data_IF_722587147181
#
_entry.id   IF_722587147181
#
_cell.length_a   1.000
_cell.length_b   1.000
_cell.length_c   1.000
_cell.angle_alpha   90.00
_cell.angle_beta   90.00
_cell.angle_gamma   90.00
#
_symmetry.space_group_name_H-M   'P 1'
#
loop_
_entity.id
_entity.type
_entity.pdbx_description
1 polymer ?
#
# COMPACT_ATOMS: atom_id res chain seq x y z
N UNK A 1 6.54 -6.05 13.74
CA UNK A 1 6.86 -6.86 13.02
C UNK A 1 5.76 -6.81 11.82
N UNK A 2 5.82 -6.79 11.04
CA UNK A 2 4.28 -6.16 9.37
C UNK A 2 4.27 -7.66 9.38
N UNK A 3 2.75 -7.52 9.16
CA UNK A 3 2.17 -9.14 8.66
C UNK A 3 1.89 -8.75 7.12
N UNK A 4 2.17 -10.22 6.44
CA UNK A 4 1.81 -10.13 5.22
C UNK A 4 0.69 -11.03 4.54
N UNK A 5 -0.36 -10.35 4.14
CA UNK A 5 -1.55 -11.01 3.71
C UNK A 5 -0.93 -11.62 1.54
N UNK A 6 -1.85 -12.84 1.84
CA UNK A 6 -0.89 -13.85 0.63
C UNK A 6 -2.23 -13.31 -0.68
N UNK A 7 -1.62 -12.89 -1.79
CA UNK A 7 -2.75 -12.61 -3.07
C UNK A 7 -3.93 -13.33 -2.78
N UNK A 8 -3.90 -14.86 -2.69
CA UNK A 8 -4.97 -15.28 -2.80
C UNK A 8 -6.15 -14.83 -2.13
N UNK A 9 -5.69 -14.19 -0.41
CA UNK A 9 -6.93 -13.61 0.26
C UNK A 9 -6.88 -12.72 -0.30
N UNK A 10 -6.14 -11.68 -0.18
CA UNK A 10 -6.23 -10.29 -0.67
C UNK A 10 -7.54 -9.87 -1.66
N UNK A 11 -6.96 -10.60 -2.71
CA UNK A 11 -7.27 -10.32 -3.68
C UNK A 11 -8.65 -10.33 -4.47
N UNK A 12 -9.24 -11.35 -3.01
CA UNK A 12 -10.42 -11.81 -3.29
C UNK A 12 -11.26 -11.13 -1.98
N UNK A 13 -11.01 -10.10 -1.30
CA UNK A 13 -11.24 -9.16 -0.48
C UNK A 13 -10.68 -7.65 -0.63
N UNK A 14 -10.46 -7.47 -1.22
CA UNK A 14 -9.97 -5.90 -1.52
C UNK A 14 -11.25 -4.59 -0.65
N UNK A 15 -12.61 -4.73 -0.56
CA UNK A 15 -13.16 -3.63 0.15
C UNK A 15 -13.18 -4.05 1.84
N UNK A 16 -12.57 -4.92 2.22
CA UNK A 16 -12.14 -5.31 3.26
C UNK A 16 -10.68 -4.42 3.53
N UNK A 17 -9.68 -3.75 3.08
CA UNK A 17 -8.99 -3.13 3.61
C UNK A 17 -9.27 -1.66 2.92
N UNK A 18 -8.59 -0.84 3.72
CA UNK A 18 -8.16 1.12 3.60
C UNK A 18 -6.63 1.13 3.02
N UNK A 19 -6.60 0.73 1.23
CA UNK A 19 -5.46 0.45 0.85
C UNK A 19 -4.59 1.57 0.57
N UNK A 20 -3.33 1.65 0.90
CA UNK A 20 -2.45 2.55 0.48
C UNK A 20 -1.42 2.12 -0.62
N UNK A 21 -1.45 2.77 -1.74
CA UNK A 21 -0.28 2.75 -2.99
C UNK A 21 0.31 3.39 -2.72
N UNK A 22 1.72 3.14 -2.34
CA UNK A 22 2.96 3.82 -1.64
C UNK A 22 4.16 3.79 -3.24
N UNK A 23 3.29 3.62 -4.45
CA UNK A 23 4.28 3.72 -5.33
C UNK A 23 4.55 5.07 -5.82
N UNK A 24 5.44 4.79 -6.76
CA UNK A 24 5.64 6.99 -7.72
C UNK A 24 4.19 7.08 -8.01
N UNK A 25 4.20 8.60 -8.05
CA UNK A 25 3.45 8.72 -9.05
C UNK A 25 3.31 8.36 -10.88
N UNK A 26 4.25 8.54 -11.38
CA UNK A 26 4.49 7.86 -12.47
C UNK A 26 3.80 6.52 -12.77
N UNK A 27 4.41 5.28 -11.83
CA UNK A 27 3.19 4.15 -11.29
C UNK A 27 1.48 4.22 -11.50
N UNK A 28 1.34 5.41 -10.64
CA UNK A 28 -0.06 5.17 -10.90
C UNK A 28 -0.73 5.79 -11.84
N UNK A 29 0.41 6.34 -12.77
CA UNK A 29 -0.41 6.59 -14.18
C UNK A 29 -0.75 5.66 -15.25
N UNK A 30 0.19 4.41 -14.77
CA UNK A 30 0.09 2.94 -15.45
C UNK A 30 -1.71 2.53 -14.81
N UNK A 31 -2.07 2.77 -13.89
CA UNK A 31 -3.12 2.56 -13.39
C UNK A 31 -3.09 2.17 -11.83
N UNK A 32 -4.28 2.02 -11.13
CA UNK A 32 -4.38 2.11 -9.61
C UNK A 32 -5.55 0.66 -9.46
N UNK A 33 -5.49 -0.15 -8.21
CA UNK A 33 -6.21 -1.07 -8.38
C UNK A 33 -7.71 -0.66 -7.72
N UNK A 34 -8.67 -0.31 -7.95
CA UNK A 34 -9.70 -0.16 -7.47
C UNK A 34 -9.64 1.26 -6.58
N UNK A 35 -10.44 1.11 -5.39
CA UNK A 35 -10.29 2.22 -4.68
C UNK A 35 -9.43 2.61 -3.66
N UNK A 36 -8.03 3.32 -4.22
CA UNK A 36 -7.15 3.20 -3.18
C UNK A 36 -6.89 4.84 -2.84
N UNK A 37 -5.63 5.07 -2.03
CA UNK A 37 -5.35 5.95 -1.91
C UNK A 37 -3.49 6.09 -2.01
N UNK A 38 -3.00 7.28 -2.88
CA UNK A 38 -1.74 7.57 -3.09
C UNK A 38 -1.13 8.32 -2.41
N UNK A 39 -0.33 7.40 -1.89
CA UNK A 39 0.79 8.11 -1.15
C UNK A 39 2.10 7.95 -1.29
N UNK A 40 2.91 8.38 -2.17
CA UNK A 40 4.15 7.88 -2.55
C UNK A 40 5.26 7.87 -1.32
N UNK A 41 5.78 6.55 -1.67
CA UNK A 41 6.92 6.19 -0.53
C UNK A 41 8.24 7.17 -0.91
N UNK A 42 8.71 6.81 -1.78
CA UNK A 42 9.74 7.60 -3.06
C UNK A 42 9.09 8.12 -4.34
N UNK A 43 9.69 9.39 -4.32
CA UNK A 43 9.71 10.11 -5.12
C UNK A 43 10.29 8.89 -6.59
N UNK A 44 9.65 10.13 -8.31
CA UNK A 44 10.13 9.80 -9.60
C UNK A 44 11.44 9.84 -9.59
N UNK A 45 12.20 10.07 -8.76
CA UNK A 45 13.76 10.22 -8.53
C UNK A 45 14.38 8.70 -8.04
N UNK A 46 13.40 8.41 -7.03
CA UNK A 46 14.01 7.00 -6.35
C UNK A 46 14.43 7.50 -4.76
N UNK A 47 13.98 9.15 -4.54
CA UNK A 47 14.25 9.43 -3.47
C UNK A 47 13.25 9.69 -2.47
N UNK A 48 13.40 9.05 -1.15
CA UNK A 48 12.66 9.40 -0.48
C UNK A 48 11.65 10.27 0.54
N UNK A 49 10.39 9.98 0.05
CA UNK A 49 9.57 11.46 0.38
C UNK A 49 9.80 11.80 1.74
N UNK A 50 10.02 12.51 2.48
CA UNK A 50 10.17 13.18 3.65
C UNK A 50 8.81 13.77 4.26
N UNK A 51 8.17 13.93 3.37
CA UNK A 51 6.66 13.95 3.83
C UNK A 51 5.86 12.51 3.92
N UNK A 52 6.05 11.92 4.09
CA UNK A 52 5.33 10.74 3.41
C UNK A 52 4.45 10.15 4.82
N UNK A 53 4.76 10.42 6.19
CA UNK A 53 4.00 10.23 7.07
C UNK A 53 3.36 11.09 7.77
N UNK A 54 3.40 12.39 7.05
CA UNK A 54 2.54 13.53 7.15
C UNK A 54 1.19 13.66 6.21
N UNK A 55 1.65 13.08 4.85
CA UNK A 55 0.42 12.68 3.59
C UNK A 55 -0.14 11.41 3.95
N UNK A 56 0.28 10.68 4.63
CA UNK A 56 -0.39 9.38 5.20
C UNK A 56 -1.33 9.70 6.14
N UNK A 57 -1.26 10.69 6.59
CA UNK A 57 -2.23 11.34 8.11
C UNK A 57 -2.79 11.67 7.35
N UNK A 58 -3.07 12.95 6.51
CA UNK A 58 -3.91 13.67 6.25
C UNK A 58 -5.25 12.55 5.14
N UNK A 59 -4.69 11.39 4.55
CA UNK A 59 -5.53 10.46 4.14
C UNK A 59 -6.37 9.52 4.99
N UNK A 60 -5.74 9.02 5.96
CA UNK A 60 -5.95 7.79 7.15
C UNK A 60 -7.59 8.43 7.32
N UNK A 61 -7.73 6.85 7.66
CA UNK A 61 -9.43 7.37 7.67
C UNK A 61 -9.19 6.24 9.44
N UNK A 62 -9.96 6.48 10.24
CA UNK A 62 -9.87 5.51 11.27
C UNK A 62 -11.22 4.84 11.18
N UNK A 63 -11.49 3.49 10.55
CA UNK A 63 -12.69 2.79 10.42
C UNK A 63 -12.37 1.28 10.70
N UNK A 64 -13.62 0.83 9.98
CA UNK A 64 -13.77 -0.89 10.00
C UNK A 64 -12.50 -1.83 9.24
N UNK A 65 -12.20 -1.22 8.97
CA UNK A 65 -11.40 -1.97 7.37
C UNK A 65 -9.77 -1.84 7.63
N UNK A 66 -9.46 -3.09 7.54
CA UNK A 66 -8.03 -3.19 7.89
C UNK A 66 -7.22 -2.15 6.99
N UNK A 67 -6.30 -1.59 7.50
CA UNK A 67 -4.95 -0.89 7.21
C UNK A 67 -4.36 -1.56 6.27
N UNK A 68 -4.13 -1.54 5.09
CA UNK A 68 -3.44 -2.32 4.32
C UNK A 68 -2.32 -1.22 2.70
N UNK A 69 -1.36 -2.17 2.77
CA UNK A 69 -0.21 -0.81 1.65
C UNK A 69 -0.17 -1.74 0.88
N UNK A 70 0.22 -1.14 -0.47
CA UNK A 70 0.44 -1.75 -1.91
C UNK A 70 1.45 -1.03 -2.58
N UNK A 71 2.56 -2.16 -3.22
CA UNK A 71 3.43 -1.43 -4.21
C UNK A 71 3.36 -2.34 -4.91
N UNK A 72 4.55 -1.98 -5.70
CA UNK A 72 4.57 -2.81 -6.93
C UNK A 72 4.46 -4.73 -6.94
N UNK A 73 5.59 -4.73 -5.82
CA UNK A 73 5.97 -6.26 -5.91
C UNK A 73 5.74 -6.65 -4.30
N UNK A 74 6.05 -6.11 -3.26
CA UNK A 74 5.46 -6.20 -1.89
C UNK A 74 6.51 -5.88 -0.67
N UNK A 75 7.80 -4.90 -1.87
CA UNK A 75 8.85 -4.48 -1.15
C UNK A 75 8.83 -3.01 -0.64
N UNK A 76 8.13 -2.28 -1.15
CA UNK A 76 8.50 -0.84 -0.79
C UNK A 76 7.04 -0.80 0.12
N UNK A 77 6.18 -1.32 0.53
CA UNK A 77 4.90 -1.34 0.77
C UNK A 77 5.31 -2.20 2.42
N UNK A 78 6.07 -2.72 2.54
CA UNK A 78 6.64 -3.62 3.84
C UNK A 78 7.42 -1.97 4.58
N UNK A 79 8.07 -1.82 3.75
CA UNK A 79 8.80 -0.33 4.38
C UNK A 79 7.64 0.58 4.58
N UNK A 80 7.06 1.05 4.04
CA UNK A 80 5.66 2.17 4.33
C UNK A 80 5.04 1.44 5.76
N UNK A 81 4.48 0.35 5.55
CA UNK A 81 3.86 -0.74 6.91
C UNK A 81 4.70 -0.25 8.38
N UNK A 82 5.97 -0.62 7.92
CA UNK A 82 6.62 -0.43 9.32
C UNK A 82 7.35 1.08 9.65
N UNK A 83 6.85 1.88 8.90
CA UNK A 83 7.47 3.36 9.16
C UNK A 83 6.38 4.27 9.74
N UNK A 84 4.84 3.80 9.66
CA UNK A 84 3.91 3.98 9.44
C UNK A 84 3.45 3.18 11.46
N UNK A 85 3.57 2.05 11.48
CA UNK A 85 3.99 1.80 13.07
C UNK A 85 4.75 1.93 14.11
N UNK A 86 5.91 2.09 13.40
CA UNK A 86 6.88 3.15 14.23
C UNK A 86 6.77 4.20 14.62
N UNK A 87 6.10 4.89 13.88
CA UNK A 87 6.20 6.49 14.16
C UNK A 87 4.43 6.97 14.64
N UNK A 88 3.33 6.51 13.87
CA UNK A 88 2.23 6.57 14.30
C UNK A 88 1.48 5.47 15.23
N UNK A 89 1.96 4.41 15.80
CA UNK A 89 1.40 3.09 16.35
C UNK A 89 0.58 2.92 15.72
N UNK A 90 0.17 3.15 14.27
CA UNK A 90 -0.88 2.33 13.91
C UNK A 90 -0.44 0.75 12.90
N UNK A 91 -1.64 -0.03 13.04
CA UNK A 91 -0.58 -1.46 12.45
C UNK A 91 -1.48 -1.23 10.71
N UNK A 92 -1.10 -1.72 10.24
CA UNK A 92 -1.37 -1.97 8.29
C UNK A 92 -0.30 -3.36 8.48
N UNK A 93 -1.40 -4.25 7.42
CA UNK A 93 -0.93 -5.43 6.43
C UNK A 93 -0.25 -4.65 5.17
N UNK A 94 0.83 -5.40 5.09
CA UNK A 94 1.33 -5.56 3.47
C UNK A 94 0.76 -6.54 2.42
N UNK A 95 0.25 -6.09 1.46
CA UNK A 95 -0.55 -7.19 0.70
C UNK A 95 0.66 -7.30 -0.27
N UNK A 96 1.18 -8.60 0.00
CA UNK A 96 2.09 -9.41 -0.82
C UNK A 96 1.99 -9.46 -2.10
N UNK A 97 3.15 -9.50 -3.06
CA UNK A 97 3.08 -9.60 -4.31
C UNK A 97 2.55 -8.27 -5.22
N UNK A 98 2.01 -7.19 -4.68
CA UNK A 98 1.62 -6.07 -4.97
C UNK A 98 0.64 -6.30 -5.81
N UNK A 99 0.85 -4.83 -6.80
CA UNK A 99 -0.21 -5.06 -8.16
C UNK A 99 0.28 -6.27 -9.13
N UNK A 100 1.96 -6.40 -9.32
CA UNK A 100 2.12 -7.43 -9.97
C UNK A 100 1.00 -8.72 -9.87
N UNK A 101 0.97 -8.80 -8.56
CA UNK A 101 -0.26 -10.11 -8.00
C UNK A 101 -1.35 -10.08 -8.89
N UNK A 102 -2.03 -8.83 -8.50
CA UNK A 102 -3.32 -8.54 -9.07
C UNK A 102 -3.42 -8.80 -9.99
N UNK A 103 -2.45 -8.28 -11.23
CA UNK A 103 -2.25 -8.30 -12.47
C UNK A 103 -2.36 -9.81 -12.77
N UNK A 104 -1.95 -10.53 -12.22
CA UNK A 104 -1.77 -12.15 -13.18
C UNK A 104 -2.70 -12.83 -12.21
N UNK A 105 -3.42 -12.01 -11.64
CA UNK A 105 -5.56 -12.85 -11.08
C UNK A 105 -6.45 -12.18 -11.79
N UNK A 106 -6.10 -11.18 -12.72
CA UNK A 106 -6.95 -11.32 -13.42
C UNK A 106 -6.78 -11.74 -15.15
N UNK A 107 -5.92 -12.04 -15.19
CA UNK A 107 -5.65 -12.94 -16.54
C UNK A 107 -5.53 -14.77 -16.27
N UNK A 108 -6.54 -15.17 -15.25
CA UNK A 108 -6.07 -15.98 -14.98
C UNK A 108 -7.66 -16.92 -16.04
#
# INVERSE_FOLDING_TARGET
MIEHIAPEIWNKNLSSYQIFDVRTPSEWQDGIIGDVKCVALFDDMGLLNGNFIEEFKAKYQKNDKTLAFICRSGHRSEIAASMVLDELEIRGVNLEGGVLAYEKELIK
#
